data_IF_902522515177
#
_entry.id   IF_902522515177
#
_cell.length_a   1.000
_cell.length_b   1.000
_cell.length_c   1.000
_cell.angle_alpha   90.00
_cell.angle_beta   90.00
_cell.angle_gamma   90.00
#
_symmetry.space_group_name_H-M   'P 1'
#
loop_
_entity.id
_entity.type
_entity.pdbx_description
1 polymer ?
#
# COMPACT_ATOMS: atom_id res chain seq x y z
N UNK A 1 8.00 -13.11 1.39
CA UNK A 1 7.32 -12.25 2.88
C UNK A 1 5.94 -11.77 2.76
N UNK A 2 5.21 -11.37 2.09
CA UNK A 2 3.77 -11.37 1.62
C UNK A 2 3.37 -13.10 0.83
N UNK A 3 2.48 -13.73 1.20
CA UNK A 3 2.30 -14.92 0.38
C UNK A 3 0.94 -15.13 0.50
N UNK A 4 0.67 -15.30 -0.55
CA UNK A 4 -1.31 -16.03 -1.19
C UNK A 4 -1.14 -17.28 -1.72
N UNK A 5 -2.03 -18.37 -1.11
CA UNK A 5 -2.02 -19.50 -1.63
C UNK A 5 -3.46 -20.33 -2.48
N UNK A 6 -3.77 -20.27 -3.18
CA UNK A 6 -4.77 -20.61 -3.99
C UNK A 6 -6.46 -19.53 -2.70
N UNK A 7 -6.02 -18.68 -2.66
CA UNK A 7 -6.57 -17.36 -2.26
C UNK A 7 -8.65 -17.25 -2.86
N UNK A 8 -8.99 -17.70 -2.54
CA UNK A 8 -10.69 -17.03 -3.28
C UNK A 8 -11.00 -15.72 -1.77
N UNK A 9 -11.55 -15.29 -2.51
CA UNK A 9 -12.57 -13.93 -1.59
C UNK A 9 -13.87 -13.68 -2.70
N UNK A 10 -15.49 -14.28 -1.78
CA UNK A 10 -16.45 -13.82 -1.86
C UNK A 10 -17.02 -13.38 -0.99
N UNK A 11 -17.68 -12.15 -1.67
CA UNK A 11 -19.41 -11.42 -1.25
C UNK A 11 -20.08 -12.06 -1.14
N UNK A 12 -21.39 -12.25 -0.54
CA UNK A 12 -22.45 -12.42 -0.93
C UNK A 12 -23.29 -11.47 -1.16
N UNK A 13 -23.20 -10.73 -1.58
CA UNK A 13 -24.14 -9.59 -2.69
C UNK A 13 -23.37 -9.30 -3.74
N UNK A 14 -22.10 -9.86 -3.95
CA UNK A 14 -21.03 -8.98 -5.03
C UNK A 14 -20.53 -10.21 -5.81
N UNK A 15 -20.72 -11.34 -5.66
CA UNK A 15 -20.17 -12.47 -5.57
C UNK A 15 -18.47 -12.65 -5.69
N UNK A 16 -17.63 -13.36 -6.19
CA UNK A 16 -16.33 -13.70 -6.11
C UNK A 16 -15.61 -12.62 -6.60
N UNK A 17 -14.94 -11.97 -5.46
CA UNK A 17 -13.91 -10.68 -6.14
C UNK A 17 -12.26 -11.32 -5.88
N UNK A 18 -12.02 -11.89 -5.48
CA UNK A 18 -10.68 -12.80 -5.93
C UNK A 18 -10.74 -14.28 -5.85
N UNK A 19 -10.20 -15.24 -7.10
CA UNK A 19 -10.60 -16.20 -7.03
C UNK A 19 -9.13 -17.02 -7.62
N UNK A 20 -9.05 -18.17 -6.54
CA UNK A 20 -7.64 -19.09 -6.97
C UNK A 20 -6.45 -18.55 -7.00
N UNK A 21 -6.11 -17.17 -6.34
CA UNK A 21 -4.83 -16.12 -6.77
C UNK A 21 -3.86 -17.10 -6.16
N UNK A 22 -2.58 -17.14 -6.45
CA UNK A 22 -1.69 -17.50 -5.23
C UNK A 22 -0.36 -16.36 -5.69
N UNK A 23 0.60 -16.01 -5.06
CA UNK A 23 1.58 -15.33 -5.42
C UNK A 23 2.16 -14.97 -3.94
N UNK A 24 3.60 -14.85 -4.77
CA UNK A 24 4.53 -14.36 -3.26
C UNK A 24 5.21 -12.95 -3.79
N UNK A 25 5.33 -11.74 -2.76
CA UNK A 25 5.95 -10.45 -2.76
C UNK A 25 7.33 -11.13 -1.63
N UNK A 26 8.45 -10.39 -2.27
CA UNK A 26 9.81 -10.65 -1.30
C UNK A 26 9.67 -9.52 -0.61
N UNK A 27 10.97 -9.59 0.14
CA UNK A 27 11.52 -8.26 0.98
C UNK A 27 12.18 -7.35 0.14
N UNK A 28 11.75 -6.17 0.58
CA UNK A 28 12.33 -5.08 -0.82
C UNK A 28 11.87 -5.12 -2.26
N UNK A 29 10.88 -5.99 -2.18
CA UNK A 29 10.13 -5.81 -3.83
C UNK A 29 9.50 -4.27 -3.85
N UNK A 30 9.19 -3.97 -5.16
CA UNK A 30 8.07 -3.03 -5.77
C UNK A 30 7.63 -3.91 -6.51
N UNK A 31 6.16 -4.19 -6.50
CA UNK A 31 5.44 -4.79 -7.04
C UNK A 31 3.85 -3.48 -8.14
N UNK A 32 3.90 -3.30 -8.93
CA UNK A 32 2.78 -2.93 -9.32
C UNK A 32 1.69 -3.75 -9.21
N UNK A 33 0.62 -3.93 -8.47
CA UNK A 33 -0.66 -4.45 -8.96
C UNK A 33 -1.97 -3.82 -9.91
N UNK A 34 -2.05 -4.29 -11.25
CA UNK A 34 -3.05 -3.21 -12.63
C UNK A 34 -4.03 -4.02 -12.58
N UNK A 35 -4.87 -3.66 -13.54
CA UNK A 35 -5.87 -3.86 -14.26
C UNK A 35 -7.35 -2.84 -13.85
N UNK A 36 -8.07 -3.35 -14.49
CA UNK A 36 -9.57 -3.08 -14.76
C UNK A 36 -10.59 -2.26 -13.27
N UNK A 37 -10.77 -1.51 -13.22
CA UNK A 37 -11.76 -1.16 -12.44
C UNK A 37 -12.67 -2.65 -11.75
N UNK A 38 -12.77 -2.66 -10.86
CA UNK A 38 -13.67 -3.87 -10.09
C UNK A 38 -12.31 -5.62 -10.45
N UNK A 39 -11.77 -5.57 -10.72
CA UNK A 39 -10.51 -7.02 -11.12
C UNK A 39 -10.15 -7.13 -9.56
N UNK A 40 -10.37 -7.19 -8.60
CA UNK A 40 -10.30 -7.35 -7.12
C UNK A 40 -8.98 -6.76 -6.73
N UNK A 41 -8.41 -5.65 -7.40
CA UNK A 41 -6.82 -5.46 -6.62
C UNK A 41 -7.04 -4.86 -5.37
N UNK A 42 -7.85 -3.74 -5.16
CA UNK A 42 -8.49 -3.57 -3.59
C UNK A 42 -8.89 -4.95 -2.77
N UNK A 43 -9.58 -5.91 -2.70
CA UNK A 43 -9.65 -6.73 -2.11
C UNK A 43 -8.31 -7.47 -2.00
N UNK A 44 -7.64 -7.66 -2.51
CA UNK A 44 -6.11 -8.35 -2.37
C UNK A 44 -4.98 -7.81 -1.74
N UNK A 45 -5.44 -5.92 -1.46
CA UNK A 45 -4.76 -5.05 -0.80
C UNK A 45 -5.58 -5.45 0.70
N UNK A 46 -7.05 -5.52 1.15
CA UNK A 46 -7.48 -5.69 2.19
C UNK A 46 -6.91 -6.90 2.86
N UNK A 47 -6.58 -7.66 1.84
CA UNK A 47 -6.37 -8.95 2.23
C UNK A 47 -4.73 -9.20 2.91
N UNK A 48 -4.08 -8.33 2.68
CA UNK A 48 -2.71 -7.74 2.94
C UNK A 48 -2.73 -7.45 4.74
N UNK A 49 -2.88 -6.32 4.39
CA UNK A 49 -3.72 -5.71 6.72
C UNK A 49 -4.69 -6.16 7.20
N UNK A 50 -5.65 -7.53 6.51
CA UNK A 50 -6.55 -8.46 7.42
C UNK A 50 -7.53 -7.58 7.73
N UNK A 51 -7.81 -6.98 6.50
CA UNK A 51 -8.80 -5.78 6.92
C UNK A 51 -10.32 -7.34 6.30
N UNK A 52 -9.74 -7.48 5.58
CA UNK A 52 -10.74 -8.77 4.51
C UNK A 52 -9.71 -9.93 4.79
N UNK A 53 -10.67 -11.33 5.19
CA UNK A 53 -9.86 -12.74 5.52
C UNK A 53 -10.66 -13.31 4.03
N UNK A 54 -9.52 -14.31 3.32
CA UNK A 54 -10.11 -14.80 2.40
C UNK A 54 -11.25 -15.75 2.79
N UNK A 55 -12.33 -16.07 1.53
CA UNK A 55 -13.09 -17.44 1.98
C UNK A 55 -12.77 -18.32 2.09
N UNK A 56 -11.56 -19.13 0.99
CA UNK A 56 -10.86 -19.94 1.31
C UNK A 56 -9.30 -19.81 0.97
N UNK A 57 -8.33 -20.57 1.23
CA UNK A 57 -6.99 -20.25 0.92
C UNK A 57 -6.42 -20.05 2.21
N UNK A 58 -5.26 -19.28 2.19
CA UNK A 58 -4.36 -18.81 3.27
C UNK A 58 -3.50 -17.01 2.50
N UNK A 59 -3.77 -16.48 3.06
CA UNK A 59 -2.58 -15.21 3.24
C UNK A 59 -1.62 -15.19 4.21
N UNK A 60 -0.24 -15.27 4.16
CA UNK A 60 0.93 -15.12 5.33
C UNK A 60 1.31 -13.71 4.72
N UNK A 61 1.47 -13.43 5.83
CA UNK A 61 1.50 -11.84 5.75
C UNK A 61 3.22 -11.49 7.45
N UNK A 62 4.47 -11.71 6.77
CA UNK A 62 5.40 -11.60 7.79
C UNK A 62 5.16 -12.93 8.94
N UNK A 63 4.99 -13.82 8.69
CA UNK A 63 4.70 -15.00 9.74
C UNK A 63 3.08 -14.93 9.83
N UNK A 64 2.23 -13.70 9.82
CA UNK A 64 1.05 -13.74 10.46
C UNK A 64 -0.16 -14.42 9.36
N UNK A 65 -0.69 -15.45 9.94
CA UNK A 65 -1.66 -16.37 9.26
C UNK A 65 -2.94 -15.69 8.91
N UNK A 66 -3.93 -15.62 8.02
CA UNK A 66 -5.19 -14.85 7.79
C UNK A 66 -6.02 -16.41 8.67
N UNK A 67 -5.57 -17.24 8.40
CA UNK A 67 -6.51 -18.50 9.08
C UNK A 67 -6.58 -18.36 10.35
N UNK A 68 -4.83 -18.18 11.10
CA UNK A 68 -4.86 -18.79 12.77
C UNK A 68 -4.90 -17.05 13.54
N UNK A 69 -4.53 -15.93 12.89
CA UNK A 69 -4.49 -14.45 13.56
C UNK A 69 -5.74 -14.30 14.27
N UNK A 70 -5.76 -14.06 15.57
CA UNK A 70 -6.02 -13.20 16.58
C UNK A 70 -6.11 -12.00 16.13
N UNK A 71 -7.28 -11.44 17.00
CA UNK A 71 -7.18 -9.49 16.78
C UNK A 71 -6.29 -8.96 17.17
N UNK A 72 -4.95 -9.47 18.31
CA UNK A 72 -4.22 -9.03 18.90
C UNK A 72 -3.05 -9.13 17.82
N UNK A 73 -2.91 -10.01 16.61
CA UNK A 73 -1.90 -10.48 16.13
C UNK A 73 -1.96 -9.67 15.01
N UNK A 74 -3.49 -9.74 14.40
CA UNK A 74 -4.02 -8.25 13.17
C UNK A 74 -2.99 -7.03 13.67
N UNK A 75 -3.71 -6.49 14.86
CA UNK A 75 -3.33 -5.36 15.60
C UNK A 75 -1.42 -4.92 15.27
N UNK A 76 -1.00 -6.06 15.71
CA UNK A 76 0.65 -6.39 15.68
C UNK A 76 0.85 -6.20 14.09
N UNK A 77 0.85 -7.03 13.49
CA UNK A 77 1.05 -6.65 11.76
C UNK A 77 0.73 -5.27 11.37
N UNK A 78 -0.64 -5.00 11.50
CA UNK A 78 -0.71 -3.27 11.20
C UNK A 78 0.32 -2.45 11.18
N UNK A 79 0.51 -2.22 12.60
CA UNK A 79 1.54 -1.74 13.40
C UNK A 79 3.05 -1.27 12.38
N UNK A 80 3.04 -2.27 11.57
CA UNK A 80 4.54 -3.24 11.29
C UNK A 80 4.40 -2.75 9.34
N UNK A 81 2.85 -2.34 9.21
CA UNK A 81 2.48 -2.03 7.25
C UNK A 81 2.23 -0.53 7.69
N UNK A 82 2.89 0.38 6.66
CA UNK A 82 2.26 1.20 5.77
C UNK A 82 1.23 1.01 4.77
N UNK A 83 -0.05 2.29 4.90
CA UNK A 83 -0.77 1.92 4.07
C UNK A 83 -1.33 3.75 3.56
N UNK A 84 -1.79 3.52 2.38
CA UNK A 84 -1.48 4.90 1.57
C UNK A 84 -3.20 4.70 0.89
N UNK A 85 -3.99 5.39 0.58
CA UNK A 85 -5.00 5.60 0.19
C UNK A 85 -4.90 6.45 -0.49
N UNK A 86 -6.32 6.70 -2.06
CA UNK A 86 -6.19 7.54 -2.62
C UNK A 86 -7.05 8.70 -2.35
N UNK A 87 -7.59 8.48 -1.10
CA UNK A 87 -8.35 9.60 -0.73
C UNK A 87 -7.68 10.18 0.50
N UNK A 88 -6.36 10.16 0.49
CA UNK A 88 -5.08 10.68 1.63
C UNK A 88 -5.74 10.14 3.25
N UNK A 89 -7.00 10.33 3.37
CA UNK A 89 -7.69 10.10 5.08
C UNK A 89 -6.91 10.67 5.83
N UNK A 90 -6.83 12.06 5.50
CA UNK A 90 -6.16 12.87 6.88
C UNK A 90 -7.27 13.34 7.59
N UNK A 91 -6.71 13.69 8.75
CA UNK A 91 -7.75 14.22 10.31
C UNK A 91 -7.85 15.68 10.07
N UNK A 92 -8.54 16.06 9.64
CA UNK A 92 -9.21 17.55 8.65
C UNK A 92 -8.63 18.48 9.89
N UNK A 93 -8.59 18.72 11.27
CA UNK A 93 -8.80 19.41 12.63
C UNK A 93 -7.52 18.96 13.02
N UNK A 94 -6.70 18.01 12.60
CA UNK A 94 -5.23 18.40 12.92
C UNK A 94 -4.09 18.70 12.13
N UNK A 95 -3.25 19.09 12.80
CA UNK A 95 -2.31 19.42 12.23
C UNK A 95 -1.42 18.68 10.85
N UNK A 96 -0.60 18.83 10.17
CA UNK A 96 0.18 17.72 9.41
C UNK A 96 1.41 16.77 10.52
N UNK A 97 1.69 16.96 11.25
CA UNK A 97 2.92 16.75 12.14
C UNK A 97 1.68 16.16 13.55
N UNK A 98 0.67 16.43 13.82
CA UNK A 98 -0.41 15.72 14.68
C UNK A 98 -1.10 14.68 13.70
N UNK A 99 -1.60 14.80 12.34
CA UNK A 99 -1.96 14.02 11.34
C UNK A 99 -0.65 12.43 11.71
N UNK A 100 0.84 13.06 11.24
CA UNK A 100 1.58 12.02 11.20
C UNK A 100 1.76 11.22 12.66
N UNK A 101 2.11 12.02 14.20
CA UNK A 101 2.02 11.64 14.99
C UNK A 101 0.95 10.63 15.20
N UNK A 102 -0.26 10.84 15.31
CA UNK A 102 -1.40 10.34 14.96
C UNK A 102 -0.54 8.28 15.71
N UNK A 103 -0.42 8.08 14.49
CA UNK A 103 -0.22 6.78 14.19
C UNK A 103 1.02 6.32 15.37
N UNK A 104 1.86 7.12 15.74
CA UNK A 104 2.64 6.80 17.27
C UNK A 104 1.91 6.50 18.58
N UNK A 105 0.83 7.66 18.40
CA UNK A 105 -0.30 7.87 19.81
C UNK A 105 -0.85 6.86 19.83
N UNK A 106 -1.50 6.27 18.89
CA UNK A 106 -2.55 5.03 18.76
C UNK A 106 -1.94 3.54 18.78
N UNK A 107 -0.85 3.72 19.26
CA UNK A 107 0.29 2.56 19.39
C UNK A 107 1.05 2.76 20.99
N UNK A 108 0.75 4.14 21.50
CA UNK A 108 1.29 4.01 23.09
C UNK A 108 2.77 4.70 22.88
N UNK A 109 3.48 5.11 21.77
CA UNK A 109 4.97 5.50 21.97
C UNK A 109 4.76 6.95 22.96
N UNK A 110 5.73 7.00 23.39
CA UNK A 110 6.15 7.75 24.57
C UNK A 110 6.39 9.31 23.76
N UNK A 111 5.86 10.59 24.27
CA UNK A 111 5.95 11.70 23.47
C UNK A 111 7.15 12.03 23.10
N UNK A 112 8.81 11.84 24.10
CA UNK A 112 9.74 12.26 23.83
C UNK A 112 10.25 11.57 22.59
N UNK A 113 9.64 9.90 21.44
CA UNK A 113 10.10 9.52 20.65
C UNK A 113 9.09 10.18 19.01
N UNK A 114 8.01 10.83 19.67
CA UNK A 114 6.80 10.98 18.83
C UNK A 114 7.36 12.47 18.08
N UNK A 115 7.75 13.31 18.59
CA UNK A 115 8.61 14.64 18.04
C UNK A 115 9.76 14.10 17.03
N UNK A 116 10.93 13.46 17.39
CA UNK A 116 11.96 13.41 16.27
C UNK A 116 11.88 12.24 15.46
N UNK A 117 10.75 11.35 15.78
CA UNK A 117 9.98 10.80 14.56
C UNK A 117 9.19 11.18 13.40
N UNK A 118 8.42 12.10 14.13
CA UNK A 118 7.76 12.89 12.68
C UNK A 118 8.72 14.03 11.99
N UNK A 119 9.64 14.73 12.72
CA UNK A 119 10.08 15.64 12.07
C UNK A 119 11.23 14.48 11.07
N UNK A 120 11.40 13.76 11.22
CA UNK A 120 12.83 12.89 10.44
C UNK A 120 11.65 12.54 9.17
N UNK A 121 10.44 11.62 9.21
CA UNK A 121 9.64 11.73 8.20
C UNK A 121 9.16 12.45 7.33
N UNK A 122 8.57 13.86 8.26
CA UNK A 122 8.39 15.04 7.36
C UNK A 122 9.34 15.39 6.36
N UNK A 123 11.09 15.37 7.18
CA UNK A 123 11.55 15.98 6.28
C UNK A 123 11.97 14.63 4.82
N UNK A 124 11.61 13.78 4.89
CA UNK A 124 11.95 12.56 3.75
C UNK A 124 10.71 12.71 3.05
N UNK A 125 10.05 13.06 3.64
CA UNK A 125 8.75 13.90 2.15
C UNK A 125 9.37 14.93 1.69
N UNK A 126 9.84 15.50 1.83
CA UNK A 126 9.42 17.12 1.76
C UNK A 126 8.88 18.03 2.52
N UNK A 127 8.01 18.14 3.67
CA UNK A 127 6.70 18.37 4.35
C UNK A 127 7.66 19.12 5.37
N UNK A 128 8.66 19.10 6.17
CA UNK A 128 9.39 20.24 7.24
C UNK A 128 8.95 21.22 7.55
N UNK A 129 8.69 22.03 6.39
CA UNK A 129 8.05 23.28 6.77
C UNK A 129 6.52 23.94 6.83
N UNK A 130 5.93 22.52 6.76
CA UNK A 130 4.55 22.41 6.78
C UNK A 130 3.87 21.64 7.87
N UNK A 131 5.22 21.02 8.51
CA UNK A 131 4.02 20.33 9.64
C UNK A 131 3.00 21.18 10.81
N UNK A 132 2.90 22.43 10.44
CA UNK A 132 1.86 23.02 11.71
C UNK A 132 0.86 23.68 10.76
N UNK A 133 0.77 23.07 9.36
CA UNK A 133 -0.36 23.97 8.51
C UNK A 133 -1.46 22.54 8.91
N UNK A 134 -2.59 23.19 8.23
CA UNK A 134 -3.80 21.91 8.22
C UNK A 134 -4.10 21.32 6.59
N UNK A 135 -4.80 20.19 6.62
CA UNK A 135 -4.88 19.36 5.50
C UNK A 135 -5.11 20.44 4.38
N UNK A 136 -6.33 21.25 4.52
CA UNK A 136 -7.01 22.05 3.87
C UNK A 136 -5.73 23.34 3.17
N UNK A 137 -4.79 23.68 3.71
CA UNK A 137 -3.85 24.51 3.33
C UNK A 137 -2.83 23.76 2.55
N UNK A 138 -3.05 22.84 2.15
CA UNK A 138 -1.81 21.55 0.96
C UNK A 138 -2.52 21.63 -0.37
N UNK A 139 -1.56 21.59 -1.26
CA UNK A 139 -1.99 20.94 -2.59
C UNK A 139 -2.30 19.21 -2.17
N UNK A 140 -3.23 18.58 -3.32
CA UNK A 140 -3.22 17.58 -3.39
C UNK A 140 -2.01 16.40 -3.28
N UNK A 141 -0.70 16.78 -3.91
CA UNK A 141 0.64 16.08 -3.73
C UNK A 141 1.30 16.08 -2.60
N UNK A 142 1.20 17.52 -1.79
CA UNK A 142 1.49 17.88 -0.58
C UNK A 142 0.47 16.66 0.92
N UNK A 143 -0.41 16.50 0.17
CA UNK A 143 -1.64 15.83 1.13
C UNK A 143 -1.22 14.08 1.34
N UNK A 144 -0.59 13.70 -0.10
CA UNK A 144 -0.33 12.25 -0.56
C UNK A 144 0.97 12.08 -0.01
N UNK A 145 1.77 13.33 0.51
CA UNK A 145 3.19 12.86 1.28
C UNK A 145 2.69 13.09 2.38
N UNK A 146 1.72 13.96 3.19
CA UNK A 146 1.76 13.59 4.59
C UNK A 146 1.04 12.30 4.79
N UNK A 147 0.28 11.82 3.82
CA UNK A 147 -0.55 10.19 4.06
C UNK A 147 0.53 9.56 3.94
N UNK A 148 1.42 9.24 2.90
CA UNK A 148 3.08 8.95 3.35
C UNK A 148 3.54 8.80 4.41
N UNK A 149 4.10 10.04 4.76
CA UNK A 149 4.50 10.05 5.75
C UNK A 149 3.94 9.51 7.14
N UNK A 150 2.66 9.74 7.34
CA UNK A 150 1.81 8.93 8.17
C UNK A 150 1.58 7.63 8.37
N UNK A 151 2.38 6.92 6.93
CA UNK A 151 2.23 5.59 6.61
C UNK A 151 3.69 5.18 6.97
N UNK A 152 4.65 5.93 7.06
CA UNK A 152 6.04 5.55 7.26
C UNK A 152 6.70 5.86 8.52
N UNK A 153 6.18 6.69 9.41
CA UNK A 153 6.35 6.83 10.71
C UNK A 153 6.69 5.80 11.55
N UNK A 154 6.07 4.46 11.93
CA UNK A 154 6.40 3.26 12.18
C UNK A 154 7.36 2.33 11.71
N UNK A 155 8.11 2.69 10.66
CA UNK A 155 8.94 2.27 10.03
C UNK A 155 8.61 0.73 9.77
N UNK A 156 7.84 0.71 8.84
CA UNK A 156 7.08 -0.33 7.81
C UNK A 156 8.17 -1.09 7.43
N UNK A 157 7.54 -2.64 7.92
CA UNK A 157 8.37 -3.25 6.44
C UNK A 157 7.77 -3.53 5.36
N UNK A 158 6.66 -2.84 4.53
CA UNK A 158 6.14 -2.72 3.82
C UNK A 158 5.19 -1.84 3.59
N UNK A 159 4.81 -0.63 2.30
CA UNK A 159 3.39 0.22 2.31
C UNK A 159 3.12 -0.53 1.37
N UNK A 160 1.40 -0.52 1.68
CA UNK A 160 0.63 -0.95 0.71
C UNK A 160 -0.36 0.05 0.04
N UNK A 161 -0.15 0.81 -1.29
CA UNK A 161 -0.52 2.15 -1.46
C UNK A 161 -1.73 1.50 -2.84
N UNK A 162 -3.01 2.13 -2.20
CA UNK A 162 -4.22 1.49 -3.26
C UNK A 162 -4.44 2.97 -3.89
N UNK A 163 -4.14 3.07 -5.27
CA UNK A 163 -4.32 4.30 -6.48
C UNK A 163 -3.77 5.49 -5.77
N UNK A 164 -2.29 5.50 -5.06
CA UNK A 164 -1.82 6.52 -4.36
C UNK A 164 -1.77 7.89 -5.29
N UNK A 165 -1.67 7.77 -6.25
CA UNK A 165 -1.39 9.00 -7.17
C UNK A 165 -2.93 9.51 -8.15
N UNK A 166 -3.92 8.74 -8.10
CA UNK A 166 -5.38 8.82 -8.64
C UNK A 166 -6.19 9.76 -8.86
N UNK A 167 -5.33 11.17 -7.73
CA UNK A 167 -6.16 12.17 -7.84
C UNK A 167 -5.20 13.49 -7.80
N UNK A 168 -3.93 13.09 -8.19
CA UNK A 168 -3.27 13.82 -8.23
C UNK A 168 -2.75 14.37 -9.86
N UNK A 169 -2.32 15.41 -10.42
CA UNK A 169 -1.91 15.75 -11.58
C UNK A 169 -0.85 15.49 -11.78
N UNK A 170 -0.03 15.43 -13.42
CA UNK A 170 1.01 14.81 -13.97
C UNK A 170 2.41 15.12 -13.36
N UNK A 171 2.54 16.05 -12.56
CA UNK A 171 3.93 16.83 -11.71
C UNK A 171 3.83 16.41 -10.48
N UNK A 172 2.58 16.22 -9.67
CA UNK A 172 2.48 15.84 -8.36
C UNK A 172 2.53 13.81 -8.43
N UNK A 173 1.95 12.86 -9.91
CA UNK A 173 2.31 11.72 -9.39
C UNK A 173 3.51 11.76 -9.89
N UNK A 174 5.05 12.40 -10.83
CA UNK A 174 6.09 11.61 -10.55
C UNK A 174 7.03 12.13 -9.29
N UNK A 175 6.46 13.49 -8.92
CA UNK A 175 6.91 13.41 -7.60
C UNK A 175 6.58 12.59 -6.02
N UNK A 176 5.35 11.79 -6.32
CA UNK A 176 4.51 10.86 -5.44
C UNK A 176 5.86 9.52 -5.79
N UNK A 177 5.45 9.42 -6.75
CA UNK A 177 5.93 8.28 -7.50
C UNK A 177 8.02 7.80 -7.10
N UNK A 178 8.70 9.08 -7.53
CA UNK A 178 9.79 9.26 -6.79
C UNK A 178 10.03 9.45 -5.38
N UNK A 179 9.25 9.52 -4.52
CA UNK A 179 9.04 9.49 -3.48
C UNK A 179 9.36 8.15 -2.64
N UNK A 180 8.39 7.18 -3.80
CA UNK A 180 7.57 5.94 -3.17
C UNK A 180 8.76 4.97 -3.80
N UNK A 181 9.75 5.31 -4.75
CA UNK A 181 11.31 4.67 -5.31
C UNK A 181 12.13 4.92 -4.24
N UNK A 182 12.37 5.67 -4.07
CA UNK A 182 13.29 6.41 -3.02
C UNK A 182 13.04 5.55 -1.53
N UNK A 183 12.36 5.38 -1.24
CA UNK A 183 11.35 4.50 0.15
C UNK A 183 11.59 3.40 -0.28
N UNK A 184 11.44 2.92 -1.47
CA UNK A 184 11.66 1.24 -1.91
C UNK A 184 13.36 0.77 -1.67
N UNK A 185 14.45 1.77 -2.61
CA UNK A 185 15.80 1.64 -1.99
C UNK A 185 16.11 1.93 -0.99
N UNK A 186 15.56 1.91 0.00
CA UNK A 186 15.97 1.94 1.54
C UNK A 186 15.52 0.58 2.09
N UNK A 187 14.79 0.03 1.39
CA UNK A 187 14.12 -1.66 1.80
C UNK A 187 12.63 -1.80 1.99
N UNK A 188 12.07 -0.93 2.22
CA UNK A 188 10.49 -0.72 2.38
C UNK A 188 9.76 -1.62 0.73
N UNK A 189 9.24 -2.80 1.22
CA UNK A 189 8.67 -3.18 0.18
C UNK A 189 7.29 -2.37 -0.20
N UNK A 190 7.02 -2.53 -1.79
CA UNK A 190 5.74 -1.53 -1.73
C UNK A 190 4.74 -2.46 -3.19
N UNK A 191 3.52 -2.37 -2.44
CA UNK A 191 2.58 -3.09 -3.75
C UNK A 191 1.59 -1.80 -3.63
N UNK A 192 1.81 -1.76 -4.99
CA UNK A 192 1.43 -0.44 -5.46
C UNK A 192 0.26 -0.56 -6.09
N UNK A 193 -1.18 -0.68 -6.33
CA UNK A 193 -2.11 -0.93 -7.45
C UNK A 193 -2.56 0.47 -7.79
N UNK A 194 -2.64 0.71 -9.30
CA UNK A 194 -2.48 1.60 -10.02
C UNK A 194 -3.28 1.30 -11.15
N UNK A 195 -3.84 1.78 -12.17
CA UNK A 195 -4.43 1.62 -13.52
C UNK A 195 -3.45 3.19 -14.46
N UNK A 196 -2.75 3.06 -13.98
CA UNK A 196 -1.35 4.58 -14.50
C UNK A 196 -0.41 3.49 -15.45
N UNK A 197 -0.93 3.02 -16.46
CA UNK A 197 0.18 2.93 -17.99
C UNK A 197 1.34 3.12 -18.03
N UNK A 198 1.43 4.84 -18.23
CA UNK A 198 2.40 5.17 -18.23
C UNK A 198 3.61 5.33 -17.16
N UNK A 199 3.22 5.22 -15.67
CA UNK A 199 3.77 4.74 -14.46
C UNK A 199 5.06 3.29 -14.83
N UNK A 200 3.62 2.06 -15.28
CA UNK A 200 3.81 1.19 -15.47
C UNK A 200 5.31 0.97 -16.17
N UNK A 201 4.66 1.44 -17.47
CA UNK A 201 5.84 1.02 -18.89
C UNK A 201 6.86 1.47 -18.57
N UNK A 202 7.22 2.71 -17.76
CA UNK A 202 8.45 3.81 -17.65
C UNK A 202 9.41 2.98 -16.66
N UNK A 203 8.55 1.91 -15.93
CA UNK A 203 9.95 1.35 -14.70
C UNK A 203 9.82 -0.22 -14.99
N UNK A 204 10.92 -0.65 -14.78
CA UNK A 204 11.01 -2.42 -14.70
C UNK A 204 10.68 -2.97 -13.46
N UNK A 205 9.80 -2.67 -12.81
CA UNK A 205 9.48 -2.98 -11.46
C UNK A 205 8.22 -4.59 -12.21
N UNK A 206 8.00 -4.91 -11.22
CA UNK A 206 7.37 -5.97 -10.96
C UNK A 206 6.16 -5.99 -11.37
N UNK A 207 5.17 -6.28 -12.75
CA UNK A 207 3.67 -5.77 -12.82
C UNK A 207 3.16 -7.36 -12.79
N UNK A 208 1.93 -7.58 -11.87
CA UNK A 208 1.00 -8.06 -11.95
C UNK A 208 -0.37 -7.66 -12.37
N UNK A 209 -1.14 -8.04 -13.23
CA UNK A 209 -2.35 -7.85 -13.71
C UNK A 209 -3.22 -9.03 -13.07
N UNK A 210 -4.59 -7.73 -12.98
CA UNK A 210 -5.66 -9.00 -12.39
C UNK A 210 -6.63 -8.18 -13.58
N UNK A 211 -7.66 -9.50 -13.99
CA UNK A 211 -8.52 -9.47 -14.60
C UNK A 211 -9.68 -10.85 -13.64
N UNK A 212 -10.66 -9.88 -13.61
CA UNK A 212 -12.02 -10.99 -13.40
C UNK A 212 -11.70 -11.74 -11.95
N UNK A 213 -10.82 -11.11 -11.13
CA UNK A 213 -10.41 -12.06 -9.84
C UNK A 213 -9.22 -12.44 -10.01
N UNK A 214 -9.02 -12.81 -11.05
CA UNK A 214 -7.56 -13.83 -11.63
C UNK A 214 -6.23 -13.17 -11.57
N UNK A 215 -5.02 -13.44 -11.25
CA UNK A 215 -3.64 -13.25 -12.23
C UNK A 215 -4.03 -13.59 -13.52
N UNK A 216 -3.75 -12.70 -14.48
CA UNK A 216 -3.83 -12.81 -16.06
C UNK A 216 -2.41 -12.63 -16.45
N UNK A 217 -1.37 -12.34 -15.81
CA UNK A 217 -0.19 -11.77 -15.70
C UNK A 217 1.01 -11.61 -14.98
N UNK A 218 2.44 -12.12 -14.72
CA UNK A 218 3.19 -11.41 -13.52
C UNK A 218 4.25 -11.56 -14.50
N UNK A 219 5.34 -10.57 -14.37
CA UNK A 219 6.37 -10.45 -14.65
C UNK A 219 7.50 -11.03 -14.75
N UNK A 220 7.58 -11.38 -13.36
CA UNK A 220 8.04 -12.51 -12.34
C UNK A 220 8.07 -13.98 -12.91
N UNK A 221 7.15 -14.51 -13.47
CA UNK A 221 6.80 -15.91 -14.08
C UNK A 221 7.55 -15.78 -15.46
N UNK A 222 8.24 -16.55 -15.73
CA UNK A 222 8.47 -16.92 -17.28
C UNK A 222 7.34 -17.44 -17.72
N UNK A 223 6.70 -16.82 -18.92
CA UNK A 223 6.02 -16.70 -19.98
C UNK A 223 5.65 -17.81 -20.16
N UNK A 224 4.41 -18.69 -19.92
CA UNK A 224 4.06 -19.99 -20.62
C UNK A 224 4.00 -19.54 -21.90
N UNK A 225 4.71 -20.64 -22.71
CA UNK A 225 4.42 -20.76 -24.28
C UNK A 225 3.12 -20.51 -24.78
N UNK A 226 2.39 -19.65 -24.91
CA UNK A 226 0.82 -20.05 -25.69
C UNK A 226 -0.73 -19.23 -25.43
N UNK A 227 -0.03 -17.92 -25.02
CA UNK A 227 -0.69 -16.60 -24.84
C UNK A 227 -0.26 -15.66 -25.23
N UNK A 228 -0.20 -15.62 -26.77
CA UNK A 228 -0.15 -14.17 -27.25
C UNK A 228 -1.26 -13.85 -27.40
N UNK A 229 -1.72 -13.04 -27.07
CA UNK A 229 -3.21 -12.59 -27.25
C UNK A 229 -2.82 -11.27 -28.64
N UNK A 230 -4.22 -11.17 -29.48
CA UNK A 230 -3.45 -10.65 -30.68
C UNK A 230 -3.60 -8.62 -30.33
#
# INVERSE_FOLDING_TARGET
MIRFTRVTKSYPRTGTAVNDVSLMVDKGEFVFLTGASGAGKSTLLKMIYMEERPTTGEVRVAGTSSVTAKPRDVAKLRRKLGIVFQDFRLLEHRTIEQNVGFALEVIGAPANVIGPKVARVLTQVGLASKGRALPRELSGGEQQRAAIARALVNDPFALIADEPTGNLDDRATRGIFQLLREINAQGTSIVMATHNLELIRRNEFRTIEMARGQIVFDSAEPSLPGTRTP
#
